data_IF_595198248596
#
_entry.id   IF_595198248596
#
_cell.length_a   1.000
_cell.length_b   1.000
_cell.length_c   1.000
_cell.angle_alpha   90.00
_cell.angle_beta   90.00
_cell.angle_gamma   90.00
#
_symmetry.space_group_name_H-M   'P 1'
#
loop_
_entity.id
_entity.type
_entity.pdbx_description
1 polymer ?
#
# COMPACT_ATOMS: atom_id res chain seq x y z
N UNK A 1 -82.14 5.72 -14.09
CA UNK A 1 -81.38 5.50 -12.82
C UNK A 1 -79.93 5.27 -13.30
N UNK A 2 -78.95 5.69 -13.07
CA UNK A 2 -77.49 5.34 -13.27
C UNK A 2 -77.02 5.57 -12.17
N UNK A 3 -76.39 3.91 -11.71
CA UNK A 3 -75.93 3.75 -10.76
C UNK A 3 -74.33 4.33 -10.62
N UNK A 4 -73.65 5.08 -9.64
CA UNK A 4 -72.21 5.08 -9.59
C UNK A 4 -71.70 4.43 -8.40
N UNK A 5 -71.24 3.46 -9.25
CA UNK A 5 -69.79 2.66 -7.90
C UNK A 5 -68.78 3.73 -7.65
N UNK A 6 -68.34 3.50 -6.10
CA UNK A 6 -67.62 4.22 -5.64
C UNK A 6 -66.45 3.21 -5.19
N UNK A 7 -65.53 3.11 -5.96
CA UNK A 7 -63.98 2.20 -5.59
C UNK A 7 -63.27 2.89 -4.16
N UNK A 8 -63.26 2.53 -3.12
CA UNK A 8 -62.20 2.68 -2.17
C UNK A 8 -61.23 2.21 -2.49
N UNK A 9 -59.97 3.20 -2.19
CA UNK A 9 -58.52 2.86 -3.29
C UNK A 9 -58.20 2.05 -1.39
N UNK A 10 -58.07 1.12 -0.95
CA UNK A 10 -57.22 0.86 0.09
C UNK A 10 -55.61 1.10 -0.24
N UNK A 11 -55.36 1.85 0.64
CA UNK A 11 -53.54 2.37 0.24
C UNK A 11 -53.14 1.59 1.40
N UNK A 12 -52.58 0.87 0.86
CA UNK A 12 -51.34 -0.16 2.06
C UNK A 12 -49.97 0.63 2.37
N UNK A 13 -50.06 0.95 3.49
CA UNK A 13 -48.75 1.45 4.37
C UNK A 13 -47.54 0.24 4.40
N UNK A 14 -47.02 0.20 3.63
CA UNK A 14 -45.60 -0.75 3.83
C UNK A 14 -44.97 0.16 4.58
N UNK A 15 -44.64 -0.58 6.37
CA UNK A 15 -43.71 -0.26 7.01
C UNK A 15 -42.36 -0.66 6.69
N UNK A 16 -41.76 0.54 6.11
CA UNK A 16 -40.29 -0.42 6.25
C UNK A 16 -39.53 -0.33 7.40
N UNK A 17 -39.31 -1.63 7.85
CA UNK A 17 -38.52 -2.00 8.71
C UNK A 17 -37.31 -0.97 8.73
N UNK A 18 -36.73 -0.72 9.50
CA UNK A 18 -35.26 -0.19 10.14
C UNK A 18 -34.73 -1.01 9.68
N UNK A 19 -33.53 -1.14 8.55
CA UNK A 19 -32.55 -1.35 8.08
C UNK A 19 -31.31 -1.31 9.79
N UNK A 20 -31.39 -2.28 10.64
CA UNK A 20 -30.17 -2.42 11.57
C UNK A 20 -29.20 -2.28 10.84
N UNK A 21 -28.03 -1.39 10.56
CA UNK A 21 -26.72 -1.29 9.88
C UNK A 21 -26.30 -2.12 10.70
N UNK A 22 -25.67 -3.30 9.96
CA UNK A 22 -25.19 -4.27 10.39
C UNK A 22 -24.08 -3.42 11.26
N UNK A 23 -23.75 -3.37 12.68
CA UNK A 23 -22.72 -2.74 13.08
C UNK A 23 -21.25 -3.52 12.78
N UNK A 24 -20.59 -2.63 11.65
CA UNK A 24 -19.24 -3.10 11.60
C UNK A 24 -18.52 -3.40 13.16
N UNK A 25 -18.02 -4.69 13.67
CA UNK A 25 -16.92 -5.03 14.42
C UNK A 25 -16.05 -3.49 14.49
N UNK A 26 -16.45 -2.71 15.35
CA UNK A 26 -15.05 -1.71 16.00
C UNK A 26 -13.65 -2.50 16.26
N UNK A 27 -12.90 -1.71 14.69
CA UNK A 27 -11.74 -2.34 15.09
C UNK A 27 -10.86 -1.44 15.09
N UNK A 28 -11.15 0.06 15.22
CA UNK A 28 -10.27 0.99 15.32
C UNK A 28 -9.06 1.17 15.71
N UNK A 29 -9.21 0.70 16.75
CA UNK A 29 -7.39 0.00 17.83
C UNK A 29 -6.71 -0.38 16.63
N UNK A 30 -7.32 -1.71 16.12
CA UNK A 30 -6.65 -2.38 15.93
C UNK A 30 -5.83 -2.09 14.41
N UNK A 31 -6.74 -0.93 13.94
CA UNK A 31 -6.46 -0.41 12.65
C UNK A 31 -5.11 0.73 12.92
N UNK A 32 -5.41 1.52 14.08
CA UNK A 32 -4.30 2.39 14.50
C UNK A 32 -3.12 1.46 14.90
N UNK A 33 -3.07 0.69 15.75
CA UNK A 33 -1.91 -0.01 16.25
C UNK A 33 -1.34 -0.79 13.93
N UNK A 34 -1.76 -0.77 13.41
CA UNK A 34 -1.60 -1.84 12.18
C UNK A 34 -0.71 -0.55 11.64
N UNK A 35 -1.01 0.81 11.66
CA UNK A 35 -0.20 1.86 11.04
C UNK A 35 0.32 2.39 11.75
N UNK A 36 0.45 2.50 12.94
CA UNK A 36 1.30 3.22 13.89
C UNK A 36 2.57 1.44 14.08
N UNK A 37 2.77 0.49 13.58
CA UNK A 37 3.57 -0.76 12.95
C UNK A 37 4.41 -0.01 11.76
N UNK A 38 3.26 0.46 10.96
CA UNK A 38 4.28 0.70 9.63
C UNK A 38 4.87 2.52 10.02
N UNK A 39 4.33 3.54 10.25
CA UNK A 39 4.99 4.55 10.77
C UNK A 39 6.29 4.02 11.81
N UNK A 40 6.31 3.27 12.82
CA UNK A 40 7.57 2.79 13.37
C UNK A 40 8.80 2.17 12.15
N UNK A 41 7.98 1.54 11.15
CA UNK A 41 9.39 1.51 10.33
C UNK A 41 9.64 2.46 9.02
N UNK A 42 8.57 2.99 8.78
CA UNK A 42 9.13 4.56 8.46
C UNK A 42 9.99 5.94 8.96
N UNK A 43 10.04 5.52 10.29
CA UNK A 43 10.74 6.95 11.19
C UNK A 43 12.06 5.43 11.28
N UNK A 44 11.75 4.81 11.58
CA UNK A 44 13.44 3.91 11.51
C UNK A 44 14.59 3.87 10.28
N UNK A 45 13.54 3.36 9.30
CA UNK A 45 13.83 4.11 7.80
C UNK A 45 14.60 5.06 7.80
N UNK A 46 14.04 6.46 7.63
CA UNK A 46 14.76 7.38 7.80
C UNK A 46 15.74 8.14 8.28
N UNK A 47 15.40 7.27 10.00
CA UNK A 47 16.82 7.57 10.54
C UNK A 47 17.60 7.09 10.52
N UNK A 48 17.63 5.73 10.17
CA UNK A 48 18.88 4.68 9.62
C UNK A 48 19.67 5.61 8.77
N UNK A 49 18.50 6.29 7.67
CA UNK A 49 19.63 6.58 6.16
C UNK A 49 20.25 7.74 6.05
N UNK A 50 19.78 9.37 7.25
CA UNK A 50 20.22 10.38 7.71
C UNK A 50 21.41 9.79 9.01
N UNK A 51 21.41 8.71 9.34
CA UNK A 51 22.74 7.91 10.30
C UNK A 51 23.70 7.89 9.51
N UNK A 52 23.32 7.22 8.29
CA UNK A 52 24.69 6.82 7.24
C UNK A 52 24.88 7.59 6.58
N UNK A 53 24.17 8.53 6.02
CA UNK A 53 24.17 9.44 5.11
C UNK A 53 24.46 11.08 5.23
N UNK A 54 25.04 11.85 4.59
CA UNK A 54 25.54 12.98 5.02
C UNK A 54 24.71 13.73 3.52
N UNK A 55 25.04 15.30 4.16
CA UNK A 55 24.83 16.27 2.96
C UNK A 55 25.94 16.04 1.72
N UNK A 56 26.88 15.74 1.61
CA UNK A 56 27.52 15.38 1.30
C UNK A 56 27.89 14.22 0.05
N UNK A 57 27.02 12.84 0.93
CA UNK A 57 26.93 12.07 0.00
C UNK A 57 25.81 12.19 -0.99
N UNK A 58 25.11 13.08 -0.43
CA UNK A 58 23.79 13.32 -1.85
C UNK A 58 24.32 14.28 -2.62
N UNK A 59 25.35 14.77 -2.43
CA UNK A 59 25.87 15.95 -3.66
C UNK A 59 26.95 14.57 -4.42
N UNK A 60 27.63 13.77 -3.67
CA UNK A 60 28.29 12.96 -4.63
C UNK A 60 27.33 12.15 -5.44
N UNK A 61 26.56 11.42 -4.97
CA UNK A 61 25.30 11.24 -5.76
C UNK A 61 24.60 11.88 -6.76
N UNK A 62 25.04 13.21 -6.57
CA UNK A 62 24.40 13.61 -8.03
C UNK A 62 23.09 14.59 -7.60
N UNK A 63 22.68 14.73 -6.25
CA UNK A 63 21.36 15.32 -5.63
C UNK A 63 21.59 16.87 -5.47
N UNK A 64 20.79 17.67 -5.46
CA UNK A 64 20.99 19.04 -5.52
C UNK A 64 20.61 19.37 -3.81
N UNK A 65 21.12 20.19 -3.23
CA UNK A 65 21.65 20.25 -1.97
C UNK A 65 20.68 20.56 -0.80
N UNK A 66 19.02 20.93 -1.42
CA UNK A 66 17.78 20.29 -0.82
C UNK A 66 17.53 19.40 -0.31
N UNK A 67 18.12 18.34 -1.01
CA UNK A 67 17.15 17.44 -0.92
C UNK A 67 17.66 16.50 0.57
N UNK A 68 18.97 16.69 1.12
CA UNK A 68 19.45 16.15 2.80
C UNK A 68 18.45 16.87 3.57
N UNK A 69 18.27 18.44 3.81
CA UNK A 69 17.48 18.89 4.45
C UNK A 69 16.09 18.50 4.41
N UNK A 70 15.32 18.19 2.97
CA UNK A 70 13.50 18.03 3.02
C UNK A 70 13.34 16.61 3.64
N UNK A 71 15.09 15.33 3.58
CA UNK A 71 14.69 14.16 4.49
C UNK A 71 14.55 14.23 5.50
N UNK A 72 15.50 15.43 6.00
CA UNK A 72 15.29 15.76 7.76
C UNK A 72 13.85 16.09 8.04
N UNK A 73 13.13 16.93 7.37
CA UNK A 73 11.28 17.13 7.35
C UNK A 73 10.96 16.29 7.46
N UNK A 74 11.06 15.05 6.45
CA UNK A 74 10.30 13.68 6.19
C UNK A 74 10.59 12.78 7.42
N UNK A 75 11.39 12.78 7.99
CA UNK A 75 11.96 11.98 9.09
C UNK A 75 11.48 12.86 10.24
N UNK A 76 11.25 13.74 10.75
CA UNK A 76 10.97 14.28 11.59
C UNK A 76 9.22 13.97 11.36
N UNK A 77 8.60 14.26 10.09
CA UNK A 77 7.30 14.59 10.13
C UNK A 77 6.69 12.61 10.52
N UNK A 78 7.33 11.69 9.75
CA UNK A 78 7.35 9.96 10.84
C UNK A 78 7.53 10.12 12.12
N UNK A 79 8.63 10.65 12.58
CA UNK A 79 8.77 10.35 14.24
C UNK A 79 7.67 11.29 15.03
N UNK A 80 6.71 12.37 13.84
CA UNK A 80 5.34 13.26 14.55
C UNK A 80 4.18 12.06 14.46
N UNK A 81 4.08 11.40 13.22
CA UNK A 81 2.96 10.38 13.04
C UNK A 81 2.91 9.13 14.13
N UNK A 82 4.32 8.48 13.95
CA UNK A 82 4.01 7.60 15.55
C UNK A 82 4.36 8.28 17.05
N UNK A 83 4.14 9.57 16.99
CA UNK A 83 3.96 10.00 18.26
C UNK A 83 2.57 10.09 18.62
N UNK A 84 1.69 10.96 17.28
CA UNK A 84 0.34 11.24 17.00
C UNK A 84 -0.41 10.35 17.80
N UNK A 85 0.05 8.92 16.64
CA UNK A 85 -0.84 7.92 16.89
C UNK A 85 -0.50 6.77 17.98
N UNK A 86 0.67 6.81 18.52
CA UNK A 86 1.09 6.49 19.84
C UNK A 86 0.22 7.10 21.26
N UNK A 87 -0.12 8.36 21.05
CA UNK A 87 -0.78 9.23 21.83
C UNK A 87 -2.35 8.82 21.70
N UNK A 88 -2.94 8.91 20.43
CA UNK A 88 -4.50 8.69 19.98
C UNK A 88 -4.85 7.57 21.02
N UNK A 89 -4.23 6.22 20.33
CA UNK A 89 -4.32 4.51 21.00
C UNK A 89 -3.92 4.48 22.67
N UNK A 90 -3.15 5.61 23.04
CA UNK A 90 -3.30 5.65 24.73
C UNK A 90 -4.49 6.24 25.06
N UNK A 91 -4.65 7.32 24.94
CA UNK A 91 -6.65 7.86 25.06
C UNK A 91 -7.50 7.26 24.55
N UNK A 92 -7.45 6.86 23.69
CA UNK A 92 -8.33 5.34 23.54
C UNK A 92 -8.64 4.11 24.19
N UNK A 93 -7.59 4.25 25.49
CA UNK A 93 -7.47 3.00 26.46
C UNK A 93 -6.69 1.87 25.48
N UNK A 94 -6.22 1.84 24.45
CA UNK A 94 -5.26 0.58 23.67
C UNK A 94 -4.09 0.56 24.24
N UNK A 95 -3.13 -0.68 24.63
CA UNK A 95 -1.88 -0.30 23.93
C UNK A 95 -1.44 -0.15 23.02
N UNK A 96 -0.83 1.24 22.83
CA UNK A 96 0.00 0.91 21.82
C UNK A 96 1.52 -0.37 21.34
N UNK A 97 1.61 -0.20 20.03
CA UNK A 97 2.78 -1.10 19.82
C UNK A 97 4.62 -0.29 20.25
N UNK A 98 5.32 -0.98 20.14
CA UNK A 98 6.84 -0.43 19.99
C UNK A 98 7.48 -0.49 19.23
N UNK A 99 8.43 0.07 18.48
CA UNK A 99 9.19 -0.24 17.56
C UNK A 99 9.89 -1.63 17.16
N UNK A 100 9.73 -1.88 16.14
CA UNK A 100 10.49 -3.48 15.69
C UNK A 100 11.74 -2.83 15.58
N UNK A 101 12.80 -4.52 15.57
CA UNK A 101 14.42 -3.85 14.79
C UNK A 101 13.91 -3.92 12.86
N UNK A 102 14.69 -3.46 12.71
CA UNK A 102 14.18 -3.29 11.19
C UNK A 102 15.67 -3.49 10.11
N UNK A 103 15.68 -4.18 8.70
CA UNK A 103 16.52 -4.29 8.16
C UNK A 103 16.67 -3.57 6.98
N UNK A 104 17.08 -2.55 6.18
CA UNK A 104 16.80 -2.43 4.94
C UNK A 104 18.29 -2.04 3.59
N UNK A 105 18.16 -3.19 2.41
CA UNK A 105 18.40 -3.78 2.02
C UNK A 105 19.64 -2.65 0.82
N UNK A 106 19.48 -1.42 1.42
CA UNK A 106 20.25 -0.44 0.38
C UNK A 106 21.69 0.23 0.62
N UNK A 107 22.03 0.09 -0.69
CA UNK A 107 23.90 0.23 -0.37
C UNK A 107 24.38 1.42 -0.85
N UNK A 108 23.56 2.32 -1.27
CA UNK A 108 24.00 3.75 -2.17
C UNK A 108 21.94 4.59 -1.75
N UNK A 109 22.96 5.78 -2.14
CA UNK A 109 21.90 6.72 -1.74
C UNK A 109 20.47 7.02 -2.84
N UNK A 110 20.94 6.50 -4.29
CA UNK A 110 20.19 6.46 -5.05
C UNK A 110 19.41 4.79 -4.48
N UNK A 111 19.84 4.39 -4.22
CA UNK A 111 19.12 2.70 -3.17
C UNK A 111 18.22 3.03 -2.19
N UNK A 112 18.39 3.98 -1.42
CA UNK A 112 17.92 4.45 -0.47
C UNK A 112 16.87 4.87 -0.79
N UNK A 113 16.94 6.03 -2.17
CA UNK A 113 15.83 6.84 -2.46
C UNK A 113 14.53 6.22 -3.15
N UNK A 114 15.33 5.41 -4.11
CA UNK A 114 14.36 4.34 -4.62
C UNK A 114 13.51 3.17 -3.83
N UNK A 115 14.13 3.02 -3.11
CA UNK A 115 13.14 2.28 -1.71
C UNK A 115 12.56 3.32 -0.87
N UNK A 116 12.72 4.46 -0.39
CA UNK A 116 11.76 5.71 -0.03
C UNK A 116 10.85 5.91 -0.65
N UNK A 117 11.05 5.89 -1.77
CA UNK A 117 9.76 6.09 -3.07
C UNK A 117 8.86 5.04 -2.79
N UNK A 118 9.67 3.47 -2.23
CA UNK A 118 8.98 2.26 -2.60
C UNK A 118 7.73 2.33 -1.44
N UNK A 119 8.19 2.52 -0.17
CA UNK A 119 7.91 2.98 1.26
C UNK A 119 6.82 3.79 1.50
N UNK A 120 6.78 5.01 0.78
CA UNK A 120 5.91 6.10 0.83
C UNK A 120 4.78 5.51 0.40
N UNK A 121 4.94 5.07 -1.08
CA UNK A 121 3.49 4.39 -2.11
C UNK A 121 3.12 3.34 -1.08
N UNK A 122 4.09 2.54 -0.19
CA UNK A 122 3.30 1.64 0.47
C UNK A 122 2.22 2.33 1.65
N UNK A 123 2.40 3.10 2.34
CA UNK A 123 1.87 3.83 3.20
C UNK A 123 0.94 4.53 2.79
N UNK A 124 0.90 5.12 2.04
CA UNK A 124 -0.06 5.60 0.51
C UNK A 124 -1.07 4.54 0.32
N UNK A 125 -0.67 3.62 0.21
CA UNK A 125 -1.75 2.15 -0.43
C UNK A 125 -2.36 1.52 1.35
N UNK A 126 -1.46 1.87 2.32
CA UNK A 126 -2.16 1.13 3.50
C UNK A 126 -2.94 2.45 4.04
N UNK A 127 -3.24 3.53 4.05
CA UNK A 127 -3.94 4.83 4.56
C UNK A 127 -5.29 4.37 4.16
N UNK A 128 -5.04 4.45 2.34
CA UNK A 128 -6.42 4.43 1.73
C UNK A 128 -7.09 2.76 1.70
N UNK A 129 -6.21 2.02 2.05
CA UNK A 129 -7.01 0.28 2.13
C UNK A 129 -7.80 0.05 3.17
N UNK A 130 -6.92 0.96 4.78
CA UNK A 130 -7.46 1.13 5.75
C UNK A 130 -8.49 1.99 5.94
N UNK A 131 -8.84 3.18 5.35
CA UNK A 131 -10.03 4.12 5.69
C UNK A 131 -11.17 3.83 5.69
N UNK A 132 -11.51 2.56 5.07
CA UNK A 132 -12.56 2.19 4.88
C UNK A 132 -13.48 1.37 5.93
N UNK A 133 -12.67 1.15 6.94
CA UNK A 133 -12.78 0.08 8.15
C UNK A 133 -12.56 1.41 8.87
N UNK A 134 -12.20 2.12 9.06
CA UNK A 134 -12.59 3.37 10.20
C UNK A 134 -13.83 3.47 10.54
N UNK A 135 -14.16 3.27 11.73
CA UNK A 135 -15.56 3.80 12.27
C UNK A 135 -15.85 5.22 12.42
N UNK A 136 -14.74 5.35 13.90
CA UNK A 136 -14.93 6.64 13.74
C UNK A 136 -14.16 8.06 13.28
N UNK A 137 -15.34 8.16 12.67
CA UNK A 137 -14.82 10.01 11.99
C UNK A 137 -13.73 10.99 12.45
N UNK A 138 -13.31 10.84 13.65
CA UNK A 138 -12.45 11.69 14.50
C UNK A 138 -11.04 10.97 13.52
N UNK A 139 -10.83 9.48 14.01
CA UNK A 139 -9.64 8.56 13.25
C UNK A 139 -9.83 8.77 11.81
N UNK A 140 -10.89 8.69 11.12
CA UNK A 140 -10.90 8.86 9.58
C UNK A 140 -9.89 10.30 9.19
N UNK A 141 -10.44 10.97 9.91
CA UNK A 141 -9.60 12.46 9.58
C UNK A 141 -8.37 12.47 9.92
N UNK A 142 -8.10 12.02 10.87
CA UNK A 142 -7.32 11.97 11.21
C UNK A 142 -5.68 11.25 9.91
N UNK A 143 -6.63 9.66 9.94
CA UNK A 143 -6.05 9.06 8.61
C UNK A 143 -5.57 9.83 7.50
N UNK A 144 -6.78 10.47 6.96
CA UNK A 144 -6.70 11.32 6.08
C UNK A 144 -5.86 12.32 6.24
N UNK A 145 -5.57 13.02 7.23
CA UNK A 145 -4.24 13.98 7.31
C UNK A 145 -2.89 13.38 6.73
N UNK A 146 -2.49 13.05 7.56
CA UNK A 146 -1.26 11.65 7.54
C UNK A 146 -1.18 10.98 6.05
N UNK A 147 -2.06 10.58 5.61
CA UNK A 147 -2.05 10.09 3.67
C UNK A 147 -1.87 11.33 3.19
N UNK A 148 -2.32 12.76 3.46
CA UNK A 148 -1.79 13.90 2.63
C UNK A 148 -0.52 14.17 2.39
N UNK A 149 0.18 13.65 3.73
CA UNK A 149 1.16 13.85 3.63
C UNK A 149 2.57 13.15 2.73
N UNK A 150 2.15 11.38 3.39
CA UNK A 150 2.59 10.66 2.45
C UNK A 150 2.60 11.13 1.20
N UNK A 151 1.37 11.32 0.39
CA UNK A 151 1.59 11.85 -1.02
C UNK A 151 3.06 13.02 -0.92
N UNK A 152 3.08 13.90 -0.12
CA UNK A 152 4.03 14.67 -0.71
C UNK A 152 5.32 14.21 -0.42
N UNK A 153 5.55 13.65 0.57
CA UNK A 153 6.64 12.83 0.90
C UNK A 153 7.53 12.05 -0.53
N UNK A 154 6.09 11.28 -1.14
CA UNK A 154 6.55 10.38 -2.42
C UNK A 154 6.30 10.98 -3.48
N UNK A 155 5.78 12.39 -3.94
CA UNK A 155 5.64 13.08 -4.82
C UNK A 155 7.38 13.51 -5.12
N UNK A 156 7.63 14.33 -3.74
CA UNK A 156 8.69 14.98 -3.59
C UNK A 156 10.22 13.75 -3.96
N UNK A 157 10.18 13.28 -3.42
CA UNK A 157 10.81 11.84 -3.68
C UNK A 157 11.34 11.04 -5.05
N UNK A 158 9.97 11.04 -6.09
CA UNK A 158 9.80 10.97 -6.96
C UNK A 158 10.56 11.49 -8.52
N UNK A 159 10.37 13.25 -7.92
CA UNK A 159 10.88 14.28 -8.57
C UNK A 159 12.08 14.25 -8.85
N UNK A 160 13.31 13.84 -7.01
CA UNK A 160 14.63 14.05 -6.66
C UNK A 160 15.14 12.52 -8.03
N UNK A 161 14.50 11.50 -7.79
CA UNK A 161 14.46 10.50 -8.45
C UNK A 161 14.62 10.91 -10.71
N UNK A 162 13.93 12.26 -10.39
CA UNK A 162 13.45 12.61 -12.08
C UNK A 162 12.40 11.54 -12.67
N UNK A 163 11.71 11.30 -11.97
CA UNK A 163 9.85 10.25 -12.16
C UNK A 163 9.00 11.64 -11.94
N UNK A 164 7.99 11.38 -12.84
CA UNK A 164 6.94 12.57 -12.34
C UNK A 164 6.38 11.92 -10.63
N UNK A 165 6.64 13.20 -10.00
CA UNK A 165 5.47 13.52 -8.87
C UNK A 165 4.13 13.16 -8.85
N UNK A 166 3.51 13.07 -9.88
CA UNK A 166 2.14 12.87 -10.27
C UNK A 166 1.41 12.08 -11.12
N UNK A 167 2.08 10.20 -10.86
CA UNK A 167 2.37 9.57 -12.28
C UNK A 167 1.05 9.18 -12.23
N UNK A 168 -0.08 9.17 -11.65
CA UNK A 168 -1.57 9.15 -12.16
C UNK A 168 -2.64 9.62 -11.25
N UNK A 169 -4.02 9.77 -11.63
CA UNK A 169 -4.77 10.52 -10.95
C UNK A 169 -5.44 9.81 -9.87
N UNK A 170 -4.86 8.94 -9.63
CA UNK A 170 -5.49 7.81 -8.59
C UNK A 170 -4.12 6.96 -7.69
N UNK A 171 -4.22 6.73 -6.32
CA UNK A 171 -3.10 5.70 -6.14
C UNK A 171 -3.83 4.26 -5.62
N UNK A 172 -2.96 3.57 -5.42
CA UNK A 172 -3.70 2.29 -5.30
C UNK A 172 -3.72 1.89 -4.10
N UNK A 173 -5.06 1.54 -3.31
CA UNK A 173 -5.77 0.79 -1.96
C UNK A 173 -4.70 -0.41 -2.04
N UNK A 174 -4.46 -1.20 -1.06
CA UNK A 174 -4.12 -2.12 -0.55
C UNK A 174 -4.73 -2.74 0.47
N UNK A 175 -5.02 -3.92 0.71
CA UNK A 175 -6.02 -4.53 2.27
C UNK A 175 -4.40 -4.69 3.22
N UNK A 176 -4.71 -4.78 4.26
CA UNK A 176 -3.87 -5.48 5.39
C UNK A 176 -3.02 -6.62 5.43
N UNK A 177 -3.41 -7.78 4.50
CA UNK A 177 -2.19 -8.46 4.80
C UNK A 177 -1.33 -8.19 3.22
N UNK A 178 -1.85 -7.94 2.39
CA UNK A 178 -0.72 -7.11 1.19
C UNK A 178 -0.06 -6.15 1.68
N UNK A 179 -0.22 -5.11 2.66
CA UNK A 179 0.65 -3.85 2.79
C UNK A 179 1.66 -4.66 3.71
N UNK A 180 1.15 -5.77 4.34
CA UNK A 180 2.17 -6.31 6.23
C UNK A 180 2.84 -7.14 5.17
N UNK A 181 2.76 -8.01 3.97
CA UNK A 181 3.64 -8.62 3.37
C UNK A 181 4.60 -7.46 2.60
N UNK A 182 4.43 -6.59 2.52
CA UNK A 182 5.81 -5.71 1.55
C UNK A 182 6.19 -5.35 2.92
N UNK A 183 5.54 -4.48 4.10
CA UNK A 183 6.33 -4.57 5.36
C UNK A 183 7.12 -4.99 6.12
N UNK A 184 6.38 -6.39 6.08
CA UNK A 184 7.36 -7.86 6.88
C UNK A 184 8.50 -7.84 6.34
N UNK A 185 8.80 -7.88 5.38
CA UNK A 185 10.26 -8.06 4.58
C UNK A 185 11.53 -7.23 5.63
N UNK A 186 11.08 -6.15 6.01
CA UNK A 186 12.50 -5.08 6.73
C UNK A 186 12.10 -5.28 8.18
N UNK A 187 11.07 -6.18 8.66
CA UNK A 187 10.88 -6.71 10.48
C UNK A 187 11.72 -7.50 10.73
N UNK A 188 13.14 -7.63 11.58
CA UNK A 188 14.04 -8.80 11.85
C UNK A 188 13.30 -9.59 13.23
N UNK A 189 12.68 -8.62 13.98
CA UNK A 189 12.13 -8.63 15.51
C UNK A 189 11.28 -7.87 15.59
N UNK A 190 10.43 -8.04 16.47
CA UNK A 190 9.59 -7.06 17.72
C UNK A 190 9.86 -7.39 19.13
N UNK A 191 9.16 -6.41 19.56
CA UNK A 191 9.08 -6.74 21.07
C UNK A 191 7.73 -7.69 21.22
N UNK A 192 8.35 -8.89 21.85
CA UNK A 192 6.79 -10.09 22.64
C UNK A 192 6.33 -8.96 23.04
N UNK A 193 6.30 -8.51 23.91
CA UNK A 193 5.24 -7.01 24.52
C UNK A 193 4.09 -6.71 23.58
N UNK A 194 4.46 -6.93 22.07
CA UNK A 194 3.58 -6.16 20.87
C UNK A 194 2.65 -6.76 21.21
N UNK A 195 0.92 -6.58 20.64
CA UNK A 195 0.09 -7.03 20.84
C UNK A 195 0.41 -7.52 19.24
N UNK A 196 -0.28 -9.24 19.14
CA UNK A 196 -0.57 -9.74 17.74
C UNK A 196 -1.57 -8.79 16.90
N UNK A 197 -0.92 -8.26 15.58
CA UNK A 197 -1.84 -7.82 14.95
C UNK A 197 -2.67 -8.96 14.10
N UNK A 198 -3.97 -8.94 13.27
CA UNK A 198 -4.87 -9.68 12.41
C UNK A 198 -4.52 -10.07 11.06
N UNK A 199 -2.75 -9.50 11.32
CA UNK A 199 -2.23 -9.52 9.68
C UNK A 199 -1.57 -11.42 9.39
N UNK A 200 -1.17 -11.20 8.41
CA UNK A 200 -0.18 -12.30 7.28
C UNK A 200 0.41 -11.89 6.13
N UNK A 201 1.61 -12.26 6.54
CA UNK A 201 2.49 -12.09 5.40
C UNK A 201 2.09 -12.97 4.56
N UNK A 202 2.69 -13.15 3.28
CA UNK A 202 2.16 -14.15 2.26
C UNK A 202 4.23 -14.23 2.02
N UNK A 203 4.22 -15.07 1.11
CA UNK A 203 5.21 -15.52 0.24
C UNK A 203 6.08 -14.28 -0.82
N UNK A 204 7.04 -13.68 -0.26
CA UNK A 204 7.13 -12.76 -1.15
C UNK A 204 7.25 -13.19 -2.71
N UNK A 205 6.74 -12.09 -3.40
CA UNK A 205 7.03 -11.73 -5.14
C UNK A 205 7.82 -10.54 -5.53
N UNK A 206 8.40 -10.39 -6.29
CA UNK A 206 9.52 -9.61 -6.54
C UNK A 206 9.26 -8.85 -7.98
N UNK A 207 9.20 -8.17 -8.92
CA UNK A 207 9.43 -7.26 -10.23
C UNK A 207 10.72 -7.63 -10.26
N UNK A 208 11.35 -7.86 -11.16
CA UNK A 208 12.58 -8.03 -12.01
C UNK A 208 13.26 -7.70 -13.30
N UNK A 209 12.15 -7.18 -13.90
CA UNK A 209 12.80 -7.22 -15.25
C UNK A 209 13.34 -5.82 -15.50
N UNK A 210 12.70 -4.57 -15.20
CA UNK A 210 13.14 -3.49 -15.08
C UNK A 210 13.39 -2.25 -13.79
N UNK A 211 13.72 -1.21 -13.60
CA UNK A 211 13.26 -0.36 -12.80
C UNK A 211 12.20 0.42 -13.27
N UNK A 212 11.60 0.37 -14.36
CA UNK A 212 9.91 0.94 -14.53
C UNK A 212 9.75 -0.18 -15.83
N UNK A 213 8.19 0.01 -16.01
CA UNK A 213 7.72 -1.75 -16.68
C UNK A 213 6.67 -0.67 -17.61
N UNK A 214 6.30 -1.13 -18.55
CA UNK A 214 5.23 -0.39 -19.79
C UNK A 214 4.36 -1.37 -19.68
N UNK A 215 2.82 -0.74 -19.75
CA UNK A 215 1.74 -1.60 -19.62
C UNK A 215 1.99 -2.17 -21.17
N UNK A 216 1.09 -3.86 -21.13
CA UNK A 216 0.83 -3.85 -22.29
C UNK A 216 2.03 -4.87 -22.90
N UNK A 217 3.75 -4.42 -21.57
CA UNK A 217 4.44 -5.98 -22.20
C UNK A 217 4.60 -6.88 -21.20
N UNK A 218 5.82 -7.63 -21.31
CA UNK A 218 5.52 -9.02 -20.44
C UNK A 218 6.82 -8.17 -19.05
N UNK A 219 6.12 -8.28 -17.63
CA UNK A 219 6.90 -8.34 -16.95
C UNK A 219 7.31 -9.79 -16.41
N UNK A 220 8.69 -9.76 -15.87
CA UNK A 220 8.91 -10.89 -15.15
C UNK A 220 9.05 -10.35 -13.47
N UNK A 221 8.80 -11.56 -12.79
CA UNK A 221 8.62 -11.63 -11.26
C UNK A 221 9.54 -12.99 -10.90
N UNK A 222 10.06 -12.88 -9.52
CA UNK A 222 10.72 -13.66 -8.86
C UNK A 222 9.60 -13.92 -7.65
N UNK A 223 10.02 -15.11 -6.92
CA UNK A 223 9.36 -15.87 -6.12
C UNK A 223 9.53 -16.49 -5.00
N UNK A 224 9.07 -16.39 -3.64
CA UNK A 224 10.14 -17.37 -2.52
C UNK A 224 9.28 -18.51 -2.45
N UNK A 225 7.60 -18.19 -3.23
CA UNK A 225 6.56 -19.50 -2.96
C UNK A 225 7.23 -20.60 -3.24
N UNK A 226 6.64 -21.98 -2.36
CA UNK A 226 6.70 -23.24 -2.92
C UNK A 226 5.36 -24.03 -3.48
N UNK A 227 5.45 -24.94 -4.16
CA UNK A 227 4.55 -25.76 -4.49
C UNK A 227 3.49 -24.99 -5.70
N UNK A 228 3.85 -24.11 -6.19
CA UNK A 228 3.18 -23.29 -7.25
C UNK A 228 2.32 -24.58 -8.03
N UNK A 229 0.85 -24.05 -8.57
CA UNK A 229 0.04 -24.98 -8.94
C UNK A 229 -0.03 -25.08 -10.30
N UNK A 230 -0.28 -25.68 -11.80
CA UNK A 230 0.16 -25.36 -13.22
C UNK A 230 -0.36 -24.42 -13.74
N UNK A 231 -1.46 -24.37 -13.21
CA UNK A 231 -2.26 -22.67 -13.81
C UNK A 231 -2.70 -21.61 -12.71
N UNK A 232 -1.73 -20.48 -12.65
CA UNK A 232 -1.73 -19.23 -11.72
C UNK A 232 -1.79 -17.86 -12.80
N UNK A 233 -2.21 -17.01 -12.05
CA UNK A 233 -2.51 -15.76 -12.99
C UNK A 233 -1.85 -14.63 -11.93
N UNK A 234 -1.34 -13.34 -12.99
CA UNK A 234 -1.09 -12.31 -11.94
C UNK A 234 -2.00 -11.58 -11.60
N UNK A 235 -2.68 -11.00 -10.83
CA UNK A 235 -3.81 -10.34 -10.42
C UNK A 235 -3.03 -8.37 -10.16
N UNK A 236 -3.24 -7.98 -11.24
CA UNK A 236 -2.56 -6.51 -10.82
C UNK A 236 -3.83 -5.25 -10.20
N UNK A 237 -3.47 -4.63 -9.43
CA UNK A 237 -4.11 -3.67 -9.02
C UNK A 237 -3.45 -2.29 -8.90
N UNK A 238 -4.49 -1.22 -9.89
CA UNK A 238 -4.53 -0.29 -9.71
C UNK A 238 -4.88 0.72 -9.90
N UNK A 239 -4.88 1.71 -9.16
CA UNK A 239 -5.77 2.80 -8.43
C UNK A 239 -7.26 2.07 -7.20
N UNK A 240 -8.35 2.68 -7.58
CA UNK A 240 -9.39 2.27 -6.69
C UNK A 240 -10.39 0.91 -7.42
N UNK A 241 -9.33 0.50 -8.62
CA UNK A 241 -10.41 -0.34 -9.51
C UNK A 241 -10.30 -1.70 -9.14
N UNK A 242 -11.22 -3.00 -9.95
CA UNK A 242 -11.21 -4.05 -9.42
C UNK A 242 -9.62 -4.78 -10.05
N UNK A 243 -9.55 -5.58 -9.58
CA UNK A 243 -7.86 -6.51 -9.81
C UNK A 243 -8.25 -6.34 -11.41
N UNK A 244 -6.87 -6.71 -12.21
CA UNK A 244 -6.86 -7.42 -13.87
C UNK A 244 -6.08 -8.45 -13.74
N UNK A 245 -6.64 -9.38 -14.42
CA UNK A 245 -6.15 -11.01 -13.91
C UNK A 245 -5.28 -11.07 -15.25
N UNK A 246 -4.07 -11.51 -15.54
CA UNK A 246 -3.36 -11.93 -16.46
C UNK A 246 -2.91 -13.27 -16.36
N UNK A 247 -2.57 -14.13 -17.12
CA UNK A 247 -2.48 -15.35 -16.82
C UNK A 247 -0.73 -15.56 -16.80
N UNK A 248 -0.30 -16.32 -16.02
CA UNK A 248 0.84 -16.39 -15.70
C UNK A 248 1.31 -17.81 -16.03
N UNK A 249 2.89 -17.63 -16.67
CA UNK A 249 3.81 -18.69 -17.00
C UNK A 249 4.85 -19.02 -15.93
N UNK A 250 5.15 -20.08 -15.11
CA UNK A 250 5.63 -20.43 -13.99
C UNK A 250 6.83 -21.22 -14.58
N UNK A 251 8.32 -20.86 -14.62
CA UNK A 251 9.42 -21.41 -14.49
C UNK A 251 10.27 -21.56 -13.48
N UNK A 252 9.83 -22.82 -12.78
CA UNK A 252 10.85 -22.60 -11.60
C UNK A 252 10.05 -21.68 -10.65
N UNK A 253 10.82 -20.72 -10.01
CA UNK A 253 10.69 -19.20 -9.39
C UNK A 253 10.00 -18.25 -10.19
N UNK A 254 10.49 -18.27 -11.11
CA UNK A 254 10.51 -17.22 -11.84
C UNK A 254 8.79 -17.49 -13.14
N UNK A 255 8.61 -16.17 -12.56
CA UNK A 255 6.55 -15.80 -13.13
C UNK A 255 6.74 -14.90 -14.52
N UNK A 256 6.12 -14.98 -15.26
CA UNK A 256 6.09 -14.03 -16.45
C UNK A 256 4.67 -14.32 -16.43
N UNK A 257 4.35 -12.66 -16.41
CA UNK A 257 2.44 -12.46 -17.29
C UNK A 257 2.88 -11.49 -18.35
N UNK A 258 1.42 -10.62 -18.87
CA UNK A 258 1.68 -9.29 -19.89
C UNK A 258 0.93 -8.34 -18.18
N UNK A 259 1.62 -7.11 -18.59
CA UNK A 259 1.53 -6.18 -17.58
C UNK A 259 0.05 -5.69 -18.13
N UNK A 260 -1.26 -5.29 -17.85
CA UNK A 260 -2.87 -4.84 -18.14
C UNK A 260 -2.19 -3.74 -18.97
N UNK A 261 -2.89 -3.16 -20.53
CA UNK A 261 -2.36 -2.16 -20.55
C UNK A 261 -3.34 -1.06 -19.98
N UNK A 262 -4.49 -1.47 -19.29
CA UNK A 262 -5.20 -0.66 -18.54
C UNK A 262 -4.49 -0.34 -17.27
N UNK A 263 -3.44 -0.62 -16.89
CA UNK A 263 -2.72 0.12 -15.99
C UNK A 263 -2.23 1.73 -15.24
N UNK A 264 -2.63 2.24 -14.88
CA UNK A 264 -2.10 3.06 -14.62
C UNK A 264 -0.85 3.63 -14.36
N UNK A 265 0.06 4.98 -14.83
CA UNK A 265 1.43 5.31 -14.22
C UNK A 265 1.44 5.15 -12.75
N UNK A 266 3.04 4.85 -12.31
CA UNK A 266 3.13 4.81 -11.21
C UNK A 266 2.88 3.74 -10.58
N UNK A 267 3.23 3.67 -9.43
CA UNK A 267 3.36 2.43 -8.12
C UNK A 267 1.92 1.47 -8.51
N UNK A 268 2.14 0.54 -8.71
CA UNK A 268 1.11 -0.43 -8.99
C UNK A 268 1.18 -1.89 -8.26
N UNK A 269 0.63 -2.31 -8.13
CA UNK A 269 0.81 -4.18 -7.70
C UNK A 269 0.84 -5.09 -8.09
N UNK A 270 1.01 -6.34 -8.20
CA UNK A 270 0.55 -7.13 -8.64
C UNK A 270 0.68 -8.67 -7.26
N UNK A 271 -0.33 -9.55 -7.68
CA UNK A 271 -0.44 -10.49 -6.93
C UNK A 271 -0.34 -11.76 -7.23
N UNK A 272 0.17 -13.03 -7.25
CA UNK A 272 0.36 -14.28 -7.53
C UNK A 272 -1.07 -14.90 -7.62
N UNK A 273 -1.83 -15.54 -7.64
CA UNK A 273 -2.81 -15.99 -7.36
C UNK A 273 -3.37 -17.09 -7.87
N UNK A 274 -4.43 -18.37 -7.72
CA UNK A 274 -5.17 -19.13 -8.19
C UNK A 274 -6.04 -18.16 -8.64
N UNK A 275 -7.02 -17.35 -8.43
CA UNK A 275 -7.81 -17.26 -8.95
C UNK A 275 -8.08 -16.16 -10.36
N UNK A 276 -8.43 -16.65 -11.33
CA UNK A 276 -8.71 -16.24 -12.41
C UNK A 276 -9.64 -14.89 -12.91
N UNK A 277 -10.43 -14.09 -11.95
CA UNK A 277 -11.38 -13.52 -12.15
C UNK A 277 -11.74 -13.01 -11.11
N UNK A 278 -12.54 -12.04 -10.44
CA UNK A 278 -13.12 -11.39 -9.32
C UNK A 278 -13.18 -9.81 -9.04
N UNK A 279 -13.87 -9.20 -8.24
CA UNK A 279 -13.63 -8.09 -7.78
C UNK A 279 -12.28 -7.68 -6.79
N UNK A 280 -11.95 -8.53 -6.18
CA UNK A 280 -11.42 -8.68 -4.96
C UNK A 280 -10.56 -10.14 -5.23
N UNK A 281 -9.29 -10.12 -4.35
CA UNK A 281 -8.46 -10.95 -4.29
C UNK A 281 -8.74 -11.74 -3.30
N UNK A 282 -8.71 -12.90 -3.01
CA UNK A 282 -9.13 -13.48 -1.74
C UNK A 282 -7.70 -13.96 -1.29
N UNK A 283 -7.92 -13.72 0.09
CA UNK A 283 -6.61 -14.53 1.22
C UNK A 283 -6.13 -15.81 0.41
N UNK A 284 -7.09 -17.02 0.67
CA UNK A 284 -6.72 -18.41 0.36
C UNK A 284 -6.65 -18.76 -0.61
N UNK A 285 -6.48 -17.75 -2.04
CA UNK A 285 -5.69 -18.00 -3.53
C UNK A 285 -4.53 -17.42 -3.94
N UNK A 286 -4.23 -16.46 -2.52
CA UNK A 286 -2.51 -15.54 -2.71
C UNK A 286 -1.67 -16.73 -2.61
N UNK A 287 -0.79 -16.67 -3.44
CA UNK A 287 0.41 -17.85 -3.87
C UNK A 287 1.52 -16.98 -2.98
N UNK A 288 1.37 -15.57 -4.14
CA UNK A 288 3.11 -14.75 -3.40
C UNK A 288 2.13 -13.43 -4.07
N UNK A 289 3.08 -12.24 -2.65
CA UNK A 289 3.21 -10.52 -2.79
C UNK A 289 2.40 -10.19 -2.28
N UNK A 290 1.74 -8.62 -2.75
CA UNK A 290 1.92 -7.89 -3.64
C UNK A 290 3.38 -8.01 -3.94
N UNK A 291 3.83 -7.85 -5.30
CA UNK A 291 4.93 -7.23 -5.68
C UNK A 291 4.75 -5.47 -6.58
N UNK A 292 5.72 -4.37 -5.73
CA UNK A 292 5.92 -3.58 -6.58
C UNK A 292 6.21 -3.34 -7.84
N UNK A 293 5.56 -3.00 -8.85
CA UNK A 293 5.60 -2.30 -9.83
C UNK A 293 5.23 -0.83 -10.38
N UNK A 294 6.46 -0.26 -10.92
CA UNK A 294 6.55 1.39 -10.79
C UNK A 294 6.24 1.14 -12.95
N UNK A 295 5.09 1.90 -13.25
CA UNK A 295 4.76 1.77 -14.49
C UNK A 295 5.41 3.07 -15.29
N UNK A 296 5.76 3.00 -16.20
CA UNK A 296 6.52 4.47 -16.33
C UNK A 296 5.42 4.95 -17.51
N UNK A 297 5.26 6.84 -17.46
CA UNK A 297 4.36 7.29 -18.18
C UNK A 297 5.03 7.09 -19.31
N UNK A 298 3.70 7.27 -20.85
CA UNK A 298 3.73 7.12 -22.06
C UNK A 298 5.01 7.71 -22.76
N UNK A 299 6.00 7.29 -23.06
CA UNK A 299 6.98 8.05 -23.69
C UNK A 299 7.90 8.50 -22.60
N UNK A 300 8.20 8.41 -21.60
CA UNK A 300 9.16 8.97 -20.83
C UNK A 300 10.34 7.82 -21.36
N UNK A 301 11.20 8.73 -20.96
CA UNK A 301 12.67 8.62 -20.96
C UNK A 301 13.08 7.47 -19.84
N UNK A 302 13.81 5.72 -20.27
CA UNK A 302 14.35 5.35 -18.78
C UNK A 302 14.87 6.33 -17.91
N UNK A 303 15.25 6.26 -16.82
CA UNK A 303 16.19 6.86 -15.93
C UNK A 303 17.51 6.22 -16.21
N UNK A 304 18.32 6.78 -16.68
CA UNK A 304 19.72 6.61 -16.43
C UNK A 304 20.17 5.45 -15.12
N UNK A 305 20.53 4.39 -15.31
CA UNK A 305 21.24 3.70 -14.34
C UNK A 305 21.89 4.01 -13.47
#
# INVERSE_FOLDING_TARGET
MRSAFITSLFATLAAASPIEKRQTPNIDAVILNYALTLEHLEDAFYHQALAKYSAADFAAAGFAAPIYANLQEIAKDEATHVSYLTAGLTAAGASPVAACNYSFPYTSVGGFLTLAKMLEGVGISAYLGAAQNITSPAYLTAAGSILTVESRHDAYIRSELRLSPFPGPFDTPLDFNEVYTLAAQFITSCPSTNAALPVKAFPVLTFTSSTQATSGTTGTFSTTATNLPATAYLAFLSGPGAPVYAAAKISGKTITATIPPSMLDGQVYAVLTAQSTGSVIMDSAILAGPAIVEVALPGAMPLAA
#
